data_IF_322961468446
#
_entry.id   IF_322961468446
#
_cell.length_a   1.000
_cell.length_b   1.000
_cell.length_c   1.000
_cell.angle_alpha   90.00
_cell.angle_beta   90.00
_cell.angle_gamma   90.00
#
_symmetry.space_group_name_H-M   'P 1'
#
loop_
_entity.id
_entity.type
_entity.pdbx_description
1 polymer ?
#
# COMPACT_ATOMS: atom_id res chain seq x y z
N UNK A 1 1.71 43.89 77.70
CA UNK A 1 1.83 45.21 76.99
C UNK A 1 1.53 45.11 75.29
N UNK A 2 0.55 46.03 74.66
CA UNK A 2 0.08 46.43 73.95
C UNK A 2 0.82 45.72 72.49
N UNK A 3 -0.40 45.29 71.33
CA UNK A 3 -0.55 45.73 69.79
C UNK A 3 0.82 44.81 69.22
N UNK A 4 0.06 44.55 67.94
CA UNK A 4 -0.78 44.87 66.77
C UNK A 4 -0.76 44.07 65.99
N UNK A 5 -1.39 43.26 65.24
CA UNK A 5 -3.07 42.93 64.28
C UNK A 5 -2.77 43.47 62.58
N UNK A 6 -2.52 42.39 61.87
CA UNK A 6 -3.29 42.72 61.19
C UNK A 6 -2.98 41.50 60.23
N UNK A 7 -4.20 40.45 59.84
CA UNK A 7 -4.74 40.00 59.14
C UNK A 7 -4.40 40.21 57.46
N UNK A 8 -4.58 39.50 56.75
CA UNK A 8 -5.64 37.92 56.20
C UNK A 8 -4.87 37.57 55.26
N UNK A 9 -5.16 36.05 54.70
CA UNK A 9 -6.44 35.53 54.83
C UNK A 9 -6.03 33.75 54.73
N UNK A 10 -7.10 33.07 55.17
CA UNK A 10 -7.17 31.64 54.60
C UNK A 10 -6.17 30.42 54.84
N UNK A 11 -6.24 29.61 55.52
CA UNK A 11 -5.59 28.12 55.85
C UNK A 11 -6.63 27.37 54.73
N UNK A 12 -6.14 26.54 54.26
CA UNK A 12 -6.81 24.77 54.11
C UNK A 12 -5.37 24.25 52.99
N UNK A 13 -4.57 23.33 53.75
CA UNK A 13 -4.35 22.44 53.95
C UNK A 13 -4.27 21.07 52.63
N UNK A 14 -2.79 20.67 52.72
CA UNK A 14 -2.12 19.46 51.77
C UNK A 14 -2.82 18.66 51.34
N UNK A 15 -3.79 18.02 50.28
CA UNK A 15 -4.10 17.08 49.49
C UNK A 15 -5.26 16.92 48.47
N UNK A 16 -4.28 17.58 47.56
CA UNK A 16 -4.95 16.78 46.17
C UNK A 16 -4.03 16.97 44.90
N UNK A 17 -3.62 15.57 44.45
CA UNK A 17 -2.99 15.04 43.58
C UNK A 17 -2.85 16.08 42.20
N UNK A 18 -1.37 16.00 42.25
CA UNK A 18 -1.30 17.06 40.78
C UNK A 18 -1.76 16.09 39.30
N UNK A 19 -3.18 16.67 39.07
CA UNK A 19 -3.76 16.57 37.80
C UNK A 19 -3.51 17.57 37.61
N UNK A 20 -3.44 18.80 35.90
CA UNK A 20 -3.56 18.86 34.87
C UNK A 20 -2.20 19.95 34.94
N UNK A 21 -1.34 19.14 34.53
CA UNK A 21 -0.28 19.55 33.59
C UNK A 21 -1.23 18.52 32.03
N UNK A 22 -2.44 18.89 31.93
CA UNK A 22 -2.65 18.49 30.16
C UNK A 22 -2.32 18.99 29.31
N UNK A 23 -0.65 18.65 28.94
CA UNK A 23 -0.75 18.51 27.67
C UNK A 23 -1.17 17.62 27.03
N UNK A 24 -2.57 17.33 26.67
CA UNK A 24 -2.93 16.49 25.51
C UNK A 24 -2.88 17.72 24.66
N UNK A 25 -1.63 17.68 23.86
CA UNK A 25 -2.17 17.43 22.37
C UNK A 25 -2.91 17.12 21.66
N UNK A 26 -3.91 17.56 21.40
CA UNK A 26 -4.91 17.99 20.19
C UNK A 26 -3.54 17.90 18.80
N UNK A 27 -2.74 17.09 18.71
CA UNK A 27 -2.39 17.03 17.22
C UNK A 27 -3.84 16.98 16.59
N UNK A 28 -4.21 17.86 15.88
CA UNK A 28 -5.44 18.24 14.70
C UNK A 28 -4.28 17.34 13.93
N UNK A 29 -4.72 16.63 13.00
CA UNK A 29 -4.25 15.93 12.12
C UNK A 29 -4.67 17.27 10.93
N UNK A 30 -3.64 17.72 10.59
CA UNK A 30 -4.02 19.04 9.64
C UNK A 30 -3.55 17.80 7.95
N UNK A 31 -5.23 18.46 8.02
CA UNK A 31 -5.79 17.73 6.63
C UNK A 31 -5.09 18.53 5.62
N UNK A 32 -4.02 17.79 4.52
CA UNK A 32 -3.39 18.39 3.64
C UNK A 32 -4.55 18.22 2.37
N UNK A 33 -5.01 19.57 2.12
CA UNK A 33 -5.60 19.95 1.11
C UNK A 33 -5.28 20.11 -0.45
N UNK A 34 -5.22 19.37 -1.06
CA UNK A 34 -4.39 19.36 -2.59
C UNK A 34 -5.74 18.57 -3.46
N UNK A 35 -6.33 19.46 -4.40
CA UNK A 35 -7.53 19.23 -5.16
C UNK A 35 -6.73 18.30 -6.14
N UNK A 36 -6.07 18.01 -6.83
CA UNK A 36 -5.86 16.83 -7.34
C UNK A 36 -5.78 15.20 -6.82
N UNK A 37 -4.94 14.98 -5.01
CA UNK A 37 -5.61 14.07 -4.58
C UNK A 37 -7.00 13.55 -4.47
N UNK A 38 -7.80 14.98 -4.04
CA UNK A 38 -8.96 14.26 -3.96
C UNK A 38 -9.75 13.93 -4.89
N UNK A 39 -9.45 14.28 -6.61
CA UNK A 39 -9.32 14.09 -7.66
C UNK A 39 -9.11 12.76 -7.87
N UNK A 40 -7.93 12.23 -7.69
CA UNK A 40 -7.51 10.89 -7.26
C UNK A 40 -8.25 9.77 -6.91
N UNK A 41 -8.25 10.27 -5.62
CA UNK A 41 -9.31 9.22 -5.08
C UNK A 41 -10.19 8.89 -5.31
N UNK A 42 -11.46 9.90 -5.71
CA UNK A 42 -12.51 9.88 -5.86
C UNK A 42 -12.58 8.79 -7.75
N UNK A 43 -11.44 8.94 -8.47
CA UNK A 43 -11.64 8.27 -9.37
C UNK A 43 -11.19 6.89 -9.48
N UNK A 44 -10.01 6.60 -8.96
CA UNK A 44 -9.65 5.53 -8.05
C UNK A 44 -10.94 4.92 -7.19
N UNK A 45 -11.88 5.23 -6.72
CA UNK A 45 -13.10 4.66 -6.20
C UNK A 45 -13.94 4.18 -6.75
N UNK A 46 -14.07 4.97 -8.07
CA UNK A 46 -14.95 4.47 -9.62
C UNK A 46 -14.42 3.41 -9.56
N UNK A 47 -13.37 3.15 -9.98
CA UNK A 47 -12.56 1.45 -10.29
C UNK A 47 -13.05 0.76 -9.12
N UNK A 48 -13.09 0.38 -7.67
CA UNK A 48 -12.81 -0.25 -6.92
C UNK A 48 -14.58 -0.27 -7.13
N UNK A 49 -15.37 0.65 -6.87
CA UNK A 49 -16.61 0.32 -7.13
C UNK A 49 -17.24 -0.28 -8.36
N UNK A 50 -17.22 -0.17 -9.59
CA UNK A 50 -17.83 -0.24 -10.38
C UNK A 50 -17.18 -1.77 -10.96
N UNK A 51 -15.97 -1.80 -10.92
CA UNK A 51 -14.96 -2.79 -11.41
C UNK A 51 -14.70 -3.79 -10.24
N UNK A 52 -15.74 -4.06 -9.49
CA UNK A 52 -16.07 -5.05 -8.48
C UNK A 52 -17.54 -5.70 -8.58
N UNK A 53 -17.69 -7.21 -8.92
CA UNK A 53 -18.83 -7.72 -8.52
C UNK A 53 -19.88 -6.95 -6.93
N UNK A 54 -20.93 -6.25 -7.43
CA UNK A 54 -21.92 -5.88 -6.64
C UNK A 54 -22.03 -7.34 -5.44
N UNK A 55 -22.18 -8.49 -5.42
CA UNK A 55 -22.64 -9.42 -4.82
C UNK A 55 -22.00 -10.22 -3.66
N UNK A 56 -20.30 -10.41 -4.71
CA UNK A 56 -19.27 -11.17 -4.19
C UNK A 56 -18.09 -10.09 -3.75
N UNK A 57 -18.22 -8.73 -3.89
CA UNK A 57 -17.65 -7.86 -3.91
C UNK A 57 -15.48 -8.28 -3.90
N UNK A 58 -15.84 -8.89 -5.02
CA UNK A 58 -14.52 -9.43 -5.72
C UNK A 58 -13.66 -8.35 -6.62
N UNK A 59 -12.80 -7.85 -6.80
CA UNK A 59 -12.19 -6.60 -7.79
C UNK A 59 -11.68 -7.63 -8.66
N UNK A 60 -11.75 -6.80 -10.28
CA UNK A 60 -10.87 -7.45 -11.18
C UNK A 60 -9.53 -6.94 -11.53
N UNK A 61 -8.58 -8.27 -11.81
CA UNK A 61 -7.19 -7.70 -11.35
C UNK A 61 -6.85 -6.31 -12.40
N UNK A 62 -7.82 -6.31 -13.52
CA UNK A 62 -7.23 -5.04 -14.67
C UNK A 62 -8.81 -5.07 -15.23
N UNK A 63 -9.13 -3.49 -15.85
CA UNK A 63 -10.04 -3.32 -16.59
C UNK A 63 -9.82 -2.12 -17.66
N UNK A 64 -10.86 -2.23 -18.86
CA UNK A 64 -10.74 -0.65 -19.79
C UNK A 64 -10.78 0.50 -19.08
N UNK A 65 -9.36 1.50 -19.09
CA UNK A 65 -9.46 2.13 -18.67
C UNK A 65 -10.65 3.58 -19.06
N UNK A 66 -10.61 3.28 -20.31
CA UNK A 66 -12.39 4.03 -20.11
C UNK A 66 -13.25 4.16 -19.56
N UNK A 67 -13.59 2.88 -18.56
CA UNK A 67 -14.67 2.65 -17.90
C UNK A 67 -16.16 1.92 -19.45
N UNK A 68 -16.07 1.44 -20.38
CA UNK A 68 -16.40 0.57 -21.11
C UNK A 68 -16.55 -0.68 -20.68
N UNK A 69 -18.02 -1.63 -20.76
CA UNK A 69 -18.23 -2.77 -20.32
C UNK A 69 -16.87 -3.81 -20.52
N UNK A 70 -16.53 -4.79 -19.94
CA UNK A 70 -15.46 -5.50 -19.74
C UNK A 70 -15.39 -6.74 -19.33
N UNK A 71 -15.81 -7.80 -20.28
CA UNK A 71 -16.18 -8.85 -20.28
C UNK A 71 -15.11 -10.06 -19.21
N UNK A 72 -13.89 -9.38 -18.82
CA UNK A 72 -13.33 -10.37 -18.10
C UNK A 72 -13.88 -10.73 -16.87
N UNK A 73 -13.31 -11.39 -16.09
CA UNK A 73 -14.16 -11.72 -14.61
C UNK A 73 -12.80 -12.10 -14.30
N UNK A 74 -11.76 -12.50 -14.60
CA UNK A 74 -10.55 -12.84 -13.18
C UNK A 74 -10.43 -11.46 -12.94
N UNK A 75 -10.31 -11.69 -11.28
CA UNK A 75 -10.36 -11.28 -9.79
C UNK A 75 -8.63 -11.00 -9.23
N UNK A 76 -8.31 -9.89 -8.94
CA UNK A 76 -6.71 -10.01 -8.36
C UNK A 76 -7.20 -9.83 -6.92
N UNK A 77 -7.00 -11.32 -5.87
CA UNK A 77 -7.26 -10.54 -4.41
C UNK A 77 -6.59 -9.37 -3.63
N UNK A 78 -5.22 -8.95 -3.76
CA UNK A 78 -4.74 -7.74 -3.76
C UNK A 78 -5.80 -6.87 -4.00
N UNK A 79 -5.62 -6.63 -5.24
CA UNK A 79 -6.77 -5.21 -5.90
C UNK A 79 -8.28 -5.24 -5.06
N UNK A 80 -8.89 -6.73 -4.56
CA UNK A 80 -9.71 -7.22 -3.17
C UNK A 80 -9.32 -6.07 -2.27
N UNK A 81 -8.30 -6.38 -2.12
CA UNK A 81 -7.36 -5.52 -0.26
C UNK A 81 -7.33 -4.10 -0.59
N UNK A 82 -6.79 -3.75 -1.71
CA UNK A 82 -6.84 -2.33 -1.63
C UNK A 82 -7.85 -2.10 -1.98
N UNK A 83 -9.14 -2.23 -2.69
CA UNK A 83 -10.69 -2.00 -2.60
C UNK A 83 -11.26 -1.74 -1.39
N UNK A 84 -11.12 -2.93 -0.61
CA UNK A 84 -11.52 -2.81 0.71
C UNK A 84 -10.70 -1.61 1.81
N UNK A 85 -9.86 -1.43 1.79
CA UNK A 85 -9.58 -0.04 2.12
C UNK A 85 -9.77 1.34 1.64
N UNK A 86 -10.01 0.87 0.13
CA UNK A 86 -10.44 2.49 -0.53
C UNK A 86 -11.61 2.20 -0.16
N UNK A 87 -12.39 1.42 0.42
CA UNK A 87 -14.18 1.65 0.72
C UNK A 87 -14.19 2.14 1.93
N UNK A 88 -13.79 1.71 3.14
CA UNK A 88 -13.42 2.59 4.34
C UNK A 88 -13.19 4.14 3.83
N UNK A 89 -12.37 4.46 3.28
CA UNK A 89 -11.87 5.59 2.82
C UNK A 89 -12.83 6.22 2.20
N UNK A 90 -13.79 6.10 0.88
CA UNK A 90 -14.57 6.46 0.58
C UNK A 90 -16.10 7.02 1.41
N UNK A 91 -16.02 5.45 2.46
CA UNK A 91 -17.25 6.07 3.80
C UNK A 91 -17.20 6.92 4.56
N UNK A 92 -15.54 7.45 5.00
CA UNK A 92 -15.15 8.18 5.61
C UNK A 92 -15.28 9.61 5.13
N UNK A 93 -14.66 9.93 3.93
CA UNK A 93 -15.02 11.03 2.88
C UNK A 93 -16.28 11.15 2.58
N UNK A 94 -17.49 10.29 2.09
CA UNK A 94 -18.65 10.15 1.77
C UNK A 94 -19.06 10.15 0.45
N UNK A 95 -18.27 9.68 -0.68
CA UNK A 95 -17.89 9.53 -2.26
C UNK A 95 -19.09 8.86 -2.54
N UNK A 96 -19.46 7.63 -1.61
CA UNK A 96 -21.32 7.41 -2.30
C UNK A 96 -21.94 6.97 -1.02
N UNK A 97 -23.15 6.40 -0.94
CA UNK A 97 -23.88 6.10 0.26
C UNK A 97 -23.27 5.30 1.24
N UNK A 98 -23.38 6.01 2.16
CA UNK A 98 -22.54 5.16 3.69
C UNK A 98 -22.81 3.97 3.46
N UNK A 99 -24.29 3.54 3.60
CA UNK A 99 -25.15 2.23 4.16
C UNK A 99 -24.58 1.18 2.77
N UNK A 100 -25.12 1.41 1.36
CA UNK A 100 -24.11 0.88 0.18
C UNK A 100 -22.69 0.45 0.83
N UNK A 101 -21.85 1.11 0.75
CA UNK A 101 -20.33 0.87 1.34
C UNK A 101 -20.44 -0.23 2.16
N UNK A 102 -21.33 0.14 3.20
CA UNK A 102 -21.11 -1.16 4.10
C UNK A 102 -21.48 -2.35 3.91
N UNK A 103 -22.61 -2.64 3.39
CA UNK A 103 -23.29 -3.44 2.45
C UNK A 103 -22.17 -4.21 1.50
N UNK A 104 -21.15 -3.52 0.82
CA UNK A 104 -20.26 -3.85 -0.47
C UNK A 104 -19.09 -4.82 0.82
N UNK A 105 -18.83 -3.88 1.59
CA UNK A 105 -17.66 -4.45 2.43
C UNK A 105 -18.17 -5.66 3.40
N UNK A 106 -19.19 -6.21 4.04
CA UNK A 106 -19.78 -7.01 4.55
C UNK A 106 -20.36 -8.62 3.20
N UNK A 107 -20.63 -7.78 2.09
CA UNK A 107 -20.56 -8.94 1.17
C UNK A 107 -19.39 -9.31 0.31
N UNK A 108 -18.49 -8.79 0.27
CA UNK A 108 -16.48 -9.10 -0.06
C UNK A 108 -16.27 -9.79 1.15
N UNK A 109 -16.28 -9.48 2.43
CA UNK A 109 -15.92 -10.59 3.97
C UNK A 109 -16.51 -11.91 3.63
N UNK A 110 -17.82 -11.24 3.43
CA UNK A 110 -18.78 -12.90 3.42
C UNK A 110 -18.02 -13.52 2.52
N UNK A 111 -18.08 -13.59 0.88
CA UNK A 111 -17.80 -14.04 0.12
C UNK A 111 -16.20 -14.66 0.45
N UNK A 112 -14.94 -14.02 0.73
CA UNK A 112 -14.00 -14.40 1.01
C UNK A 112 -13.80 -15.46 1.88
N UNK A 113 -14.61 -15.45 3.38
CA UNK A 113 -14.75 -16.05 3.95
C UNK A 113 -15.73 -18.05 3.62
N UNK A 114 -17.00 -17.56 2.48
CA UNK A 114 -17.43 -18.58 2.73
C UNK A 114 -17.51 -19.40 1.22
N UNK A 115 -17.11 -18.80 -0.08
CA UNK A 115 -17.03 -19.25 -1.06
C UNK A 115 -15.63 -19.09 -1.65
N UNK A 116 -14.70 -18.13 -1.53
CA UNK A 116 -13.11 -18.40 -2.02
C UNK A 116 -12.45 -19.79 -1.53
N UNK A 117 -12.35 -20.26 -3.05
CA UNK A 117 -10.96 -21.61 -2.59
C UNK A 117 -9.63 -21.18 -2.43
N UNK A 118 -9.34 -21.74 -0.77
CA UNK A 118 -7.69 -21.42 -0.23
C UNK A 118 -7.70 -22.84 0.30
N UNK A 119 -6.57 -22.69 0.77
CA UNK A 119 -5.66 -24.17 1.49
C UNK A 119 -4.75 -23.37 2.39
N UNK A 120 -5.42 -23.80 4.15
CA UNK A 120 -5.11 -23.15 5.09
C UNK A 120 -5.34 -21.92 5.37
N UNK A 121 -6.05 -21.00 4.76
CA UNK A 121 -6.06 -19.64 4.64
C UNK A 121 -5.83 -18.80 3.83
N UNK A 122 -4.93 -19.59 2.73
CA UNK A 122 -4.09 -18.50 1.64
C UNK A 122 -5.26 -18.77 0.48
N UNK A 123 -5.08 -17.52 -0.36
CA UNK A 123 -5.89 -17.69 -1.30
C UNK A 123 -4.28 -17.59 -2.61
N UNK A 124 -5.82 -17.91 -3.61
CA UNK A 124 -5.00 -17.59 -5.00
C UNK A 124 -5.03 -16.42 -5.42
N UNK A 125 -3.52 -16.09 -6.29
CA UNK A 125 -3.79 -14.73 -6.80
C UNK A 125 -4.62 -14.07 -7.54
N UNK A 126 -5.03 -14.90 -8.41
CA UNK A 126 -6.35 -14.74 -8.76
C UNK A 126 -7.27 -16.12 -8.90
N UNK A 127 -8.59 -15.11 -9.41
CA UNK A 127 -10.41 -16.28 -9.00
C UNK A 127 -11.10 -15.88 -10.15
N UNK A 128 -11.69 -16.22 -10.17
CA UNK A 128 -13.35 -16.12 -10.84
C UNK A 128 -13.58 -15.45 -10.09
N UNK A 129 -14.25 -13.92 -10.37
CA UNK A 129 -14.92 -13.09 -9.56
C UNK A 129 -16.45 -13.42 -9.05
N UNK A 130 -17.31 -14.49 -9.71
CA UNK A 130 -18.26 -14.39 -9.12
C UNK A 130 -18.12 -16.22 -8.22
N UNK A 131 -17.59 -17.22 -8.48
CA UNK A 131 -17.89 -18.43 -8.23
C UNK A 131 -16.51 -18.44 -6.58
N UNK A 132 -15.31 -17.43 -7.08
CA UNK A 132 -14.52 -17.98 -5.90
C UNK A 132 -13.43 -18.90 -5.91
N UNK A 133 -13.27 -19.49 -7.52
CA UNK A 133 -12.65 -20.55 -7.88
C UNK A 133 -11.37 -20.02 -8.34
N UNK A 134 -10.38 -20.50 -8.05
CA UNK A 134 -8.60 -20.84 -8.48
C UNK A 134 -9.11 -20.18 -9.88
N UNK A 135 -8.26 -19.20 -10.58
CA UNK A 135 -8.00 -18.58 -11.79
C UNK A 135 -7.15 -19.73 -12.45
N UNK A 136 -7.51 -20.81 -13.62
CA UNK A 136 -6.35 -21.96 -13.90
C UNK A 136 -5.77 -22.34 -13.01
N UNK A 137 -4.24 -22.74 -13.13
CA UNK A 137 -3.42 -23.19 -12.34
C UNK A 137 -2.61 -21.95 -11.94
N UNK A 138 -3.37 -21.01 -11.41
CA UNK A 138 -2.30 -19.48 -10.75
C UNK A 138 -1.82 -19.95 -9.31
N UNK A 139 -0.89 -19.79 -8.78
CA UNK A 139 -0.47 -20.19 -7.54
C UNK A 139 -1.45 -19.39 -6.37
N UNK A 140 -1.65 -20.36 -4.63
CA UNK A 140 -1.89 -19.32 -3.88
C UNK A 140 -0.83 -18.58 -3.36
N UNK A 141 -0.88 -16.75 -3.56
CA UNK A 141 0.25 -15.93 -3.63
C UNK A 141 0.38 -15.48 -2.21
N UNK A 142 1.72 -15.71 -1.42
CA UNK A 142 1.55 -15.21 -0.09
C UNK A 142 1.62 -13.33 -0.17
N UNK A 143 2.15 -13.00 -0.91
CA UNK A 143 2.08 -11.34 -0.95
C UNK A 143 0.40 -10.90 -1.21
N UNK A 144 -0.18 -11.50 -1.91
CA UNK A 144 -1.37 -11.11 -2.32
C UNK A 144 -2.04 -11.37 -1.53
N UNK A 145 -1.95 -12.40 -0.80
CA UNK A 145 -2.75 -12.73 0.31
C UNK A 145 -2.87 -11.62 2.04
N UNK A 146 -1.48 -11.24 1.84
CA UNK A 146 -1.14 -10.38 2.63
C UNK A 146 -1.61 -8.84 2.22
N UNK A 147 -1.27 -8.58 1.38
CA UNK A 147 -2.09 -7.35 0.78
C UNK A 147 -3.90 -7.23 0.76
N UNK A 148 -4.21 -8.53 0.95
CA UNK A 148 -5.53 -8.84 0.86
C UNK A 148 -6.44 -8.44 2.35
N UNK A 149 -4.78 -9.08 3.48
CA UNK A 149 -5.39 -8.54 5.07
C UNK A 149 -5.19 -7.76 5.03
N UNK A 150 -4.43 -6.71 4.64
CA UNK A 150 -4.11 -5.47 4.96
C UNK A 150 -5.68 -4.07 4.44
N UNK A 151 -6.20 -4.91 3.42
CA UNK A 151 -7.95 -4.42 3.62
C UNK A 151 -8.80 -4.94 4.82
N UNK A 152 -8.69 -6.07 4.71
CA UNK A 152 -9.92 -6.74 5.72
C UNK A 152 -9.18 -6.12 7.06
N UNK A 153 -8.29 -6.06 7.61
CA UNK A 153 -7.38 -5.66 8.74
C UNK A 153 -8.20 -4.06 8.94
N UNK A 154 -7.41 -3.31 7.90
CA UNK A 154 -7.94 -1.73 8.15
C UNK A 154 -9.86 -1.83 8.15
N UNK A 155 -10.27 -2.51 7.16
CA UNK A 155 -11.84 -2.08 7.43
C UNK A 155 -12.39 -2.82 8.78
N UNK A 156 -11.70 -4.07 9.26
CA UNK A 156 -12.03 -4.37 10.78
C UNK A 156 -11.85 -3.46 11.99
N UNK A 157 -10.94 -2.94 11.52
CA UNK A 157 -10.85 -1.57 12.79
C UNK A 157 -11.68 -0.24 12.41
N UNK A 158 -11.79 -0.30 11.29
CA UNK A 158 -12.36 1.47 10.87
C UNK A 158 -13.79 1.37 11.06
N UNK A 159 -14.87 0.33 10.82
CA UNK A 159 -16.01 -0.40 11.36
C UNK A 159 -16.30 -1.09 12.52
N UNK A 160 -15.40 -0.56 13.40
CA UNK A 160 -15.58 -1.78 14.91
C UNK A 160 -17.03 -1.61 15.13
N UNK A 161 -17.84 -0.45 14.85
CA UNK A 161 -19.37 -0.69 15.56
C UNK A 161 -20.34 -1.48 14.24
N UNK A 162 -19.82 -1.97 13.80
CA UNK A 162 -20.64 -3.12 13.15
C UNK A 162 -19.77 -4.48 13.37
N UNK A 163 -20.66 -4.79 14.36
CA UNK A 163 -20.27 -6.38 14.75
C UNK A 163 -20.04 -7.46 13.98
N UNK A 164 -20.34 -7.41 13.07
CA UNK A 164 -20.11 -8.34 11.80
C UNK A 164 -18.57 -8.62 11.30
N UNK A 165 -18.68 -6.97 11.00
CA UNK A 165 -17.49 -6.75 10.15
C UNK A 165 -16.07 -7.14 10.61
N UNK A 166 -16.11 -6.73 12.16
CA UNK A 166 -15.24 -7.19 13.11
C UNK A 166 -15.30 -8.31 13.54
N UNK A 167 -16.08 -9.21 13.38
CA UNK A 167 -15.76 -10.62 13.41
C UNK A 167 -15.31 -11.08 12.10
N UNK A 168 -16.15 -10.73 11.00
CA UNK A 168 -15.31 -11.55 9.88
C UNK A 168 -13.95 -10.88 9.97
N UNK A 169 -13.35 -9.90 9.90
CA UNK A 169 -12.19 -9.43 9.73
C UNK A 169 -11.53 -9.92 10.34
N UNK A 170 -11.68 -10.17 12.04
CA UNK A 170 -10.94 -11.34 12.91
C UNK A 170 -10.68 -12.83 12.09
N UNK A 171 -11.84 -13.43 11.89
CA UNK A 171 -11.81 -15.10 11.20
C UNK A 171 -11.00 -15.22 10.32
N UNK A 172 -11.18 -14.08 9.04
CA UNK A 172 -10.34 -14.01 7.71
C UNK A 172 -8.55 -14.17 8.72
N UNK A 173 -8.03 -13.46 9.09
CA UNK A 173 -7.09 -12.86 9.76
C UNK A 173 -6.55 -13.95 10.37
N UNK A 174 -7.05 -14.28 11.38
CA UNK A 174 -6.87 -15.69 11.87
C UNK A 174 -6.95 -16.67 11.24
N UNK A 175 -7.40 -17.16 10.45
CA UNK A 175 -7.38 -18.37 9.24
C UNK A 175 -6.23 -18.66 8.35
N UNK A 176 -5.55 -17.23 8.42
CA UNK A 176 -4.27 -17.39 7.51
C UNK A 176 -2.92 -18.43 8.54
N UNK A 177 -2.81 -19.36 8.12
CA UNK A 177 -1.42 -20.10 8.48
C UNK A 177 -0.17 -20.00 8.22
N UNK A 178 0.37 -19.13 8.87
CA UNK A 178 2.13 -18.45 8.20
C UNK A 178 2.73 -19.48 8.44
N UNK A 179 3.06 -20.02 9.20
CA UNK A 179 3.72 -21.30 9.59
C UNK A 179 3.46 -22.31 8.76
N UNK A 180 2.39 -22.43 8.39
CA UNK A 180 2.57 -23.59 6.81
C UNK A 180 3.16 -23.12 5.76
N UNK A 181 2.75 -21.86 5.45
CA UNK A 181 3.99 -21.09 4.46
C UNK A 181 5.40 -20.87 4.44
N UNK A 182 5.71 -21.20 5.82
CA UNK A 182 7.23 -21.32 5.87
C UNK A 182 7.86 -22.42 5.08
N UNK A 183 7.18 -23.45 4.86
CA UNK A 183 7.47 -24.77 4.45
C UNK A 183 8.68 -25.10 5.05
N UNK A 184 8.94 -25.15 6.97
CA UNK A 184 9.58 -25.56 7.34
C UNK A 184 11.29 -24.88 7.52
N UNK A 185 11.26 -23.81 6.62
CA UNK A 185 12.34 -22.64 6.69
C UNK A 185 12.25 -21.74 7.58
N UNK A 186 13.07 -20.70 7.34
CA UNK A 186 13.19 -19.37 8.35
C UNK A 186 12.62 -18.13 7.06
N UNK A 187 12.14 -18.80 6.52
CA UNK A 187 11.39 -18.13 5.09
C UNK A 187 10.33 -18.01 4.85
N UNK A 188 8.96 -17.22 4.45
CA UNK A 188 7.91 -17.40 3.82
C UNK A 188 8.38 -17.93 1.93
N UNK A 189 7.60 -18.69 1.43
CA UNK A 189 7.87 -19.25 0.25
C UNK A 189 6.80 -17.83 -0.23
N UNK A 190 7.11 -17.74 -1.54
CA UNK A 190 6.25 -16.45 -2.33
C UNK A 190 5.02 -17.38 -3.08
N UNK A 191 4.57 -18.42 -3.08
CA UNK A 191 3.32 -19.40 -3.43
C UNK A 191 3.25 -20.92 -3.00
N UNK A 192 2.38 -21.50 -3.54
CA UNK A 192 2.15 -22.81 -3.86
C UNK A 192 1.13 -23.03 -5.04
N UNK A 193 1.24 -24.47 -5.61
CA UNK A 193 0.19 -24.76 -6.14
C UNK A 193 -0.05 -26.39 -6.19
N UNK A 194 -1.40 -26.78 -6.44
CA UNK A 194 -1.88 -28.29 -6.57
C UNK A 194 -0.89 -28.83 -7.28
N UNK A 195 -0.34 -28.76 -7.86
CA UNK A 195 0.25 -29.46 -9.17
C UNK A 195 1.51 -29.36 -8.50
N UNK A 196 2.19 -28.90 -7.55
CA UNK A 196 3.54 -29.32 -7.88
C UNK A 196 3.89 -28.63 -5.99
N UNK A 197 3.56 -28.65 -5.85
CA UNK A 197 3.76 -27.91 -4.04
C UNK A 197 3.90 -26.16 -3.80
N UNK A 198 4.87 -25.89 -2.69
CA UNK A 198 5.70 -25.05 -2.86
C UNK A 198 6.46 -24.71 -4.28
N UNK A 199 6.70 -23.18 -4.52
CA UNK A 199 7.39 -22.78 -5.57
C UNK A 199 9.20 -22.49 -4.93
N UNK A 200 9.74 -22.11 -5.61
CA UNK A 200 11.11 -22.50 -5.01
C UNK A 200 11.47 -21.08 -4.19
N UNK A 201 10.93 -19.79 -4.92
CA UNK A 201 11.35 -18.58 -4.92
C UNK A 201 10.81 -18.49 -3.17
N UNK A 202 11.49 -17.96 -2.35
CA UNK A 202 11.08 -17.83 -0.84
C UNK A 202 11.27 -15.85 -0.77
N UNK A 203 10.35 -15.31 0.21
CA UNK A 203 11.12 -13.92 0.91
C UNK A 203 12.16 -13.28 1.56
N UNK A 204 13.16 -13.50 0.93
CA UNK A 204 14.67 -13.51 1.82
C UNK A 204 15.77 -12.33 1.51
N UNK A 205 14.43 -11.23 0.58
CA UNK A 205 15.44 -10.37 0.69
C UNK A 205 14.34 -9.21 0.35
N UNK A 206 14.88 -7.80 0.73
CA UNK A 206 14.39 -6.64 0.99
C UNK A 206 13.70 -6.27 -0.49
N UNK A 207 12.29 -6.27 -0.74
CA UNK A 207 11.36 -6.22 -1.69
C UNK A 207 9.78 -5.39 -1.11
N UNK A 208 8.64 -5.76 -1.53
CA UNK A 208 7.87 -5.58 -0.36
C UNK A 208 6.90 -6.01 0.13
N UNK A 209 8.09 -7.10 0.50
CA UNK A 209 7.33 -8.26 1.82
C UNK A 209 7.42 -7.76 3.28
N UNK A 210 7.17 -5.87 3.64
CA UNK A 210 7.41 -6.08 5.07
C UNK A 210 6.03 -6.19 5.60
N UNK A 211 5.12 -5.43 4.85
CA UNK A 211 3.60 -5.65 5.18
C UNK A 211 3.21 -7.64 5.78
N UNK A 212 3.95 -8.63 4.90
CA UNK A 212 3.37 -10.14 5.27
C UNK A 212 4.18 -10.05 5.83
N UNK A 213 5.50 -9.75 6.70
CA UNK A 213 6.33 -10.21 7.90
C UNK A 213 5.71 -9.57 8.89
N UNK A 214 4.81 -8.29 8.98
CA UNK A 214 4.37 -7.77 10.29
C UNK A 214 2.93 -8.41 10.74
N UNK A 215 2.14 -8.72 8.93
CA UNK A 215 1.20 -9.93 9.23
C UNK A 215 1.24 -11.19 9.90
N UNK A 216 2.34 -11.81 9.48
CA UNK A 216 2.79 -13.38 10.03
C UNK A 216 3.44 -13.35 11.87
N UNK A 217 3.69 -12.10 11.75
CA UNK A 217 4.98 -11.96 13.24
C UNK A 217 3.32 -11.75 14.42
N UNK A 218 2.58 -10.83 13.98
CA UNK A 218 1.84 -10.27 14.77
C UNK A 218 0.40 -11.12 14.88
N UNK A 219 0.32 -12.47 13.70
CA UNK A 219 -0.77 -13.74 13.97
C UNK A 219 -1.04 -13.80 15.06
N UNK A 220 -2.07 -13.99 15.90
CA UNK A 220 -2.57 -14.75 16.76
C UNK A 220 -2.52 -16.04 16.89
N UNK A 221 -2.99 -17.08 15.82
CA UNK A 221 -3.04 -17.87 16.13
C UNK A 221 -2.04 -18.97 15.24
N UNK A 222 -1.25 -18.52 14.19
CA UNK A 222 0.41 -18.71 13.52
C UNK A 222 1.28 -17.82 13.61
N UNK A 223 1.31 -17.35 14.36
CA UNK A 223 2.63 -16.56 14.52
C UNK A 223 3.66 -17.27 13.90
N UNK A 224 4.83 -16.59 13.22
CA UNK A 224 5.99 -16.71 12.59
C UNK A 224 6.83 -16.40 13.33
N UNK A 225 8.60 -16.86 13.57
CA UNK A 225 9.19 -16.52 14.71
C UNK A 225 9.47 -15.26 14.19
N UNK A 226 10.25 -14.03 15.51
CA UNK A 226 10.67 -12.46 14.80
C UNK A 226 12.03 -13.01 13.95
N UNK A 227 12.64 -13.93 13.89
CA UNK A 227 14.14 -14.44 13.77
C UNK A 227 13.75 -14.17 12.15
N UNK A 228 12.48 -14.33 11.38
CA UNK A 228 11.76 -14.15 9.88
C UNK A 228 12.72 -12.49 9.53
N UNK A 229 11.91 -11.95 10.32
CA UNK A 229 12.28 -10.42 10.21
C UNK A 229 13.79 -10.12 10.08
N UNK A 230 14.33 -10.92 10.83
CA UNK A 230 16.08 -10.70 11.40
C UNK A 230 16.65 -11.16 10.11
N UNK A 231 16.44 -12.16 9.47
CA UNK A 231 17.25 -12.87 8.22
C UNK A 231 17.16 -12.70 7.10
N UNK A 232 16.03 -12.22 7.04
CA UNK A 232 16.30 -11.36 5.48
C UNK A 232 16.97 -10.55 4.91
N UNK A 233 17.69 -10.63 3.62
CA UNK A 233 18.85 -10.03 3.43
C UNK A 233 18.34 -7.92 2.99
N UNK A 234 18.93 -7.36 3.58
CA UNK A 234 19.22 -6.01 2.91
C UNK A 234 19.99 -5.24 2.28
N UNK A 235 20.01 -5.72 1.35
CA UNK A 235 21.05 -5.36 0.33
C UNK A 235 21.45 -3.77 0.20
N UNK A 236 22.42 -3.48 0.30
CA UNK A 236 23.20 -1.59 0.67
C UNK A 236 23.20 -1.61 -0.76
N UNK A 237 22.63 -0.70 -1.40
CA UNK A 237 22.76 0.31 -3.11
C UNK A 237 23.19 1.58 -2.69
N UNK A 238 24.17 2.17 -3.94
CA UNK A 238 24.37 3.56 -3.71
C UNK A 238 24.16 3.92 -5.30
N UNK A 239 23.40 4.93 -5.07
CA UNK A 239 23.23 5.44 -6.82
C UNK A 239 23.11 7.10 -6.64
N UNK A 240 24.76 7.56 -7.01
CA UNK A 240 24.87 9.03 -7.06
C UNK A 240 25.27 8.92 -5.65
N UNK A 241 24.55 10.18 -4.62
CA UNK A 241 24.91 10.52 -3.41
C UNK A 241 23.87 9.64 -2.71
N UNK A 242 22.83 8.85 -2.95
CA UNK A 242 21.72 8.24 -2.92
C UNK A 242 22.22 7.14 -2.18
N UNK A 243 22.03 6.32 -0.69
CA UNK A 243 23.06 4.94 -0.13
C UNK A 243 21.76 4.58 0.50
N UNK A 244 20.86 3.85 0.37
CA UNK A 244 19.56 3.13 1.10
C UNK A 244 19.90 1.25 0.24
N UNK A 245 18.53 0.66 1.02
CA UNK A 245 18.80 -1.27 1.08
C UNK A 245 17.94 -1.07 -0.49
N UNK A 246 18.08 -1.46 -0.99
CA UNK A 246 17.39 -1.88 -2.74
C UNK A 246 18.35 -3.14 -3.04
N UNK A 247 17.88 -3.67 -3.96
CA UNK A 247 17.72 -4.40 -4.97
C UNK A 247 17.61 -4.35 -6.74
N UNK A 248 18.34 -4.31 -7.07
CA UNK A 248 17.66 -3.95 -8.31
C UNK A 248 16.17 -4.28 -8.89
N UNK A 249 14.80 -3.79 -8.41
CA UNK A 249 13.53 -4.13 -8.78
C UNK A 249 13.00 -2.14 -9.31
N UNK A 250 11.86 -2.64 -9.47
CA UNK A 250 11.07 -1.83 -9.60
C UNK A 250 10.65 -0.97 -8.49
N UNK A 251 10.28 0.32 -8.44
CA UNK A 251 10.14 1.53 -7.52
C UNK A 251 8.63 0.92 -6.24
N UNK A 252 7.61 0.22 -7.13
CA UNK A 252 6.77 -0.27 -6.03
C UNK A 252 7.26 -1.07 -4.60
N UNK A 253 8.61 -1.80 -5.03
CA UNK A 253 9.14 -2.75 -4.10
C UNK A 253 8.80 -1.71 -2.63
N UNK A 254 9.00 -0.01 -2.87
CA UNK A 254 9.20 0.73 -1.84
C UNK A 254 7.60 0.98 -1.11
N UNK A 255 6.63 0.83 -1.76
CA UNK A 255 5.44 1.39 -1.90
C UNK A 255 4.36 0.67 -1.28
N UNK A 256 4.27 -0.65 -1.97
CA UNK A 256 3.15 -1.53 -0.98
C UNK A 256 2.63 -2.05 0.38
N UNK A 257 4.06 -2.20 1.09
CA UNK A 257 3.98 -2.06 2.57
C UNK A 257 3.83 -1.19 3.08
N UNK A 258 3.98 -0.02 2.60
CA UNK A 258 3.67 1.44 3.19
C UNK A 258 2.27 2.16 2.25
N UNK A 259 1.39 0.93 2.14
CA UNK A 259 -0.21 1.37 1.68
C UNK A 259 -0.53 1.17 2.84
N UNK A 260 -0.33 0.46 3.71
CA UNK A 260 -0.65 0.04 5.45
C UNK A 260 -0.27 0.76 5.85
N UNK A 261 1.23 -0.38 6.46
CA UNK A 261 2.10 0.41 7.27
C UNK A 261 2.51 1.54 7.69
N UNK A 262 2.19 2.50 8.75
CA UNK A 262 2.64 3.84 9.01
C UNK A 262 4.32 3.30 9.43
N UNK A 263 5.43 3.74 8.73
CA UNK A 263 6.67 3.49 9.13
C UNK A 263 7.12 5.07 9.48
N UNK A 264 6.40 5.86 9.08
CA UNK A 264 6.77 7.59 9.48
C UNK A 264 7.58 7.53 10.92
N UNK A 265 9.04 8.26 11.05
CA UNK A 265 9.48 8.52 12.41
C UNK A 265 9.69 6.99 13.04
N UNK A 266 9.80 6.31 12.55
CA UNK A 266 9.81 4.49 13.16
C UNK A 266 11.10 4.08 12.69
N UNK A 267 12.11 3.42 13.87
CA UNK A 267 13.25 2.39 13.48
C UNK A 267 13.08 0.97 13.93
N UNK A 268 13.43 -0.08 13.04
CA UNK A 268 13.36 -1.01 14.02
C UNK A 268 14.66 -1.48 14.68
N UNK A 269 14.93 -2.99 15.18
CA UNK A 269 15.67 -3.72 15.97
C UNK A 269 17.56 -3.01 15.00
N UNK A 270 17.35 -2.94 13.84
CA UNK A 270 18.57 -2.61 13.17
C UNK A 270 18.76 -1.47 12.67
N UNK A 271 17.74 -0.40 13.24
CA UNK A 271 18.32 0.89 12.90
C UNK A 271 17.89 1.50 11.68
N UNK A 272 16.57 0.76 11.37
CA UNK A 272 16.38 0.98 10.13
C UNK A 272 14.84 1.36 10.17
N UNK A 273 15.43 2.76 9.17
CA UNK A 273 14.28 3.94 9.18
C UNK A 273 13.88 3.32 7.56
N UNK A 274 12.53 2.70 7.59
CA UNK A 274 11.68 2.05 6.31
C UNK A 274 11.39 3.57 5.82
N UNK A 275 10.72 4.39 6.39
CA UNK A 275 10.17 5.55 5.72
C UNK A 275 11.43 6.32 4.90
N UNK A 276 12.31 6.74 5.71
CA UNK A 276 13.05 7.29 4.87
C UNK A 276 14.26 6.52 4.02
N UNK A 277 14.16 5.65 4.07
CA UNK A 277 14.53 4.51 2.79
C UNK A 277 13.50 4.21 1.37
N UNK A 278 12.38 4.59 1.78
CA UNK A 278 11.88 4.79 0.77
C UNK A 278 11.37 6.19 -0.02
N UNK A 279 11.62 7.28 0.86
CA UNK A 279 12.16 8.83 0.60
C UNK A 279 13.65 8.72 -0.16
N UNK A 280 14.42 8.06 0.28
CA UNK A 280 16.15 7.86 -0.78
C UNK A 280 15.64 7.32 -1.92
N UNK A 281 15.15 6.04 -1.69
CA UNK A 281 14.73 5.31 -2.86
C UNK A 281 13.83 6.36 -4.08
N UNK A 282 12.90 7.17 -3.76
CA UNK A 282 12.01 7.62 -4.74
C UNK A 282 13.20 8.95 -5.23
N UNK A 283 13.78 9.42 -4.41
CA UNK A 283 15.39 10.43 -4.95
C UNK A 283 15.50 9.54 -6.00
N UNK A 284 16.53 8.55 -5.68
CA UNK A 284 16.94 8.21 -6.06
C UNK A 284 16.77 7.71 -7.77
N UNK A 285 15.31 6.99 -7.81
CA UNK A 285 14.88 6.76 -9.16
C UNK A 285 14.63 7.92 -9.81
N UNK A 286 13.75 9.26 -8.98
CA UNK A 286 13.70 10.76 -10.01
C UNK A 286 15.24 11.09 -10.73
N UNK A 287 16.58 11.20 -9.71
CA UNK A 287 17.30 11.50 -10.46
C UNK A 287 18.47 10.37 -11.34
N UNK A 288 17.80 9.23 -11.15
CA UNK A 288 18.54 8.32 -12.24
C UNK A 288 17.30 8.50 -13.45
N UNK A 289 15.89 9.28 -13.57
CA UNK A 289 15.35 9.60 -14.50
C UNK A 289 15.77 10.84 -15.33
N UNK A 290 16.14 11.96 -14.01
CA UNK A 290 15.86 13.45 -14.46
C UNK A 290 17.69 13.49 -14.89
N UNK A 291 18.53 12.95 -14.51
CA UNK A 291 19.70 12.78 -14.88
C UNK A 291 20.66 11.75 -15.67
N UNK A 292 20.67 10.99 -15.64
CA UNK A 292 20.83 9.32 -16.40
C UNK A 292 19.92 9.09 -17.65
N UNK A 293 19.08 9.11 -17.49
CA UNK A 293 18.00 8.42 -18.45
C UNK A 293 17.39 9.43 -19.59
N UNK A 294 17.82 10.99 -19.22
CA UNK A 294 17.42 12.01 -19.77
C UNK A 294 18.69 12.50 -20.68
N UNK A 295 19.80 11.77 -20.47
CA UNK A 295 20.78 11.96 -21.50
C UNK A 295 20.40 10.94 -22.46
N UNK A 296 19.72 9.93 -22.90
CA UNK A 296 19.30 8.78 -24.01
C UNK A 296 17.98 9.17 -24.13
N UNK A 297 17.34 10.07 -23.46
CA UNK A 297 16.14 10.52 -23.90
C UNK A 297 15.29 11.60 -23.40
N UNK A 298 15.33 12.43 -23.98
CA UNK A 298 15.20 14.41 -23.73
C UNK A 298 13.76 14.39 -23.15
N UNK A 299 12.72 13.69 -23.02
CA UNK A 299 11.69 14.19 -22.39
C UNK A 299 11.73 13.90 -21.26
N UNK A 300 12.45 12.86 -20.42
CA UNK A 300 12.51 12.85 -18.95
C UNK A 300 12.98 14.13 -18.06
N UNK A 301 12.02 14.86 -17.16
CA UNK A 301 12.01 15.88 -16.94
C UNK A 301 12.11 16.16 -15.25
N UNK A 302 12.13 17.37 -14.10
CA UNK A 302 11.66 17.28 -12.73
C UNK A 302 10.30 16.75 -12.50
N UNK A 303 9.57 16.95 -13.41
CA UNK A 303 7.76 17.10 -13.31
C UNK A 303 7.29 16.00 -14.36
N UNK A 304 8.22 15.21 -14.94
CA UNK A 304 7.95 14.17 -16.20
C UNK A 304 9.14 13.08 -15.66
N UNK A 305 8.49 11.90 -14.91
CA UNK A 305 9.69 10.93 -15.06
C UNK A 305 9.25 9.53 -13.52
N UNK A 306 9.42 8.68 -13.64
CA UNK A 306 8.65 7.81 -12.86
C UNK A 306 8.47 6.31 -14.06
N UNK A 307 8.90 5.06 -13.78
CA UNK A 307 8.67 4.22 -13.85
C UNK A 307 8.58 3.01 -13.18
N UNK A 308 7.55 2.12 -13.38
CA UNK A 308 7.70 0.39 -12.49
C UNK A 308 6.98 -0.16 -13.25
N UNK A 309 6.95 -1.54 -12.60
CA UNK A 309 6.45 -1.96 -13.35
C UNK A 309 5.21 -2.12 -13.62
N UNK A 310 4.49 -2.92 -15.19
CA UNK A 310 3.60 -1.91 -15.67
C UNK A 310 3.20 -2.90 -17.10
N UNK A 311 2.28 -2.87 -17.62
CA UNK A 311 2.19 -2.73 -19.00
C UNK A 311 2.75 -2.01 -19.79
N UNK A 312 3.40 -2.84 -21.17
CA UNK A 312 3.58 -2.23 -22.57
C UNK A 312 3.10 -3.06 -23.18
N UNK A 313 3.30 -2.14 -24.96
CA UNK A 313 2.56 -2.66 -25.91
C UNK A 313 3.02 -4.32 -25.92
N UNK A 314 3.81 -4.42 -25.44
CA UNK A 314 4.27 -6.09 -25.55
C UNK A 314 3.93 -7.17 -24.52
N UNK A 315 3.17 -6.92 -23.68
CA UNK A 315 2.79 -7.17 -21.99
C UNK A 315 3.12 -6.43 -21.36
N UNK A 316 3.32 -7.44 -19.84
CA UNK A 316 4.18 -6.97 -18.89
C UNK A 316 5.22 -7.17 -18.35
N UNK A 317 6.26 -5.72 -17.87
CA UNK A 317 7.43 -6.01 -17.56
C UNK A 317 7.69 -5.36 -15.71
N UNK A 318 8.86 -6.32 -15.56
CA UNK A 318 9.41 -5.49 -13.94
C UNK A 318 9.89 -4.49 -14.09
N UNK A 319 10.25 -3.45 -14.54
CA UNK A 319 10.86 -2.22 -15.35
C UNK A 319 11.35 -0.97 -14.72
N UNK A 320 12.21 -0.69 -14.74
CA UNK A 320 12.20 0.75 -13.88
C UNK A 320 14.34 0.93 -13.34
N UNK A 321 14.45 1.51 -12.93
CA UNK A 321 15.64 1.94 -11.90
C UNK A 321 15.46 2.86 -10.92
N UNK A 322 17.02 3.29 -9.85
CA UNK A 322 18.12 2.25 -10.78
C UNK A 322 18.85 1.45 -9.94
N UNK A 323 19.94 0.19 -10.90
CA UNK A 323 20.09 0.64 -12.53
C UNK A 323 18.97 0.39 -13.18
N UNK A 324 19.27 0.85 -14.37
CA UNK A 324 18.09 0.77 -15.55
C UNK A 324 17.80 -1.51 -15.40
N UNK A 325 16.58 -1.59 -15.64
CA UNK A 325 16.17 -2.69 -15.47
C UNK A 325 14.97 -3.10 -16.47
N UNK A 326 14.81 -4.38 -16.89
CA UNK A 326 13.57 -4.71 -18.15
C UNK A 326 14.01 -4.79 -19.30
N UNK A 327 12.91 -5.26 -20.23
CA UNK A 327 13.31 -5.02 -21.18
C UNK A 327 12.17 -5.19 -22.20
N UNK A 328 12.06 -3.93 -22.70
CA UNK A 328 10.87 -3.13 -23.62
C UNK A 328 11.24 -3.78 -24.59
N UNK A 329 10.98 -4.75 -25.26
CA UNK A 329 10.97 -5.80 -26.53
C UNK A 329 11.91 -5.99 -26.80
N UNK A 330 12.97 -6.39 -25.81
CA UNK A 330 14.47 -6.70 -26.03
C UNK A 330 15.64 -5.70 -26.03
N UNK A 331 14.88 -3.84 -26.11
CA UNK A 331 15.63 -2.56 -26.69
C UNK A 331 15.49 -1.74 -24.70
N UNK A 332 17.02 -1.41 -24.96
CA UNK A 332 16.74 -0.40 -23.96
C UNK A 332 16.10 0.84 -24.32
N UNK A 333 15.88 0.97 -25.89
CA UNK A 333 15.34 2.15 -26.58
C UNK A 333 13.79 1.89 -26.67
N UNK A 334 12.96 0.47 -25.27
CA UNK A 334 11.56 0.88 -25.18
C UNK A 334 11.52 1.62 -23.86
N UNK A 335 12.22 2.36 -23.18
CA UNK A 335 12.22 3.30 -22.04
C UNK A 335 11.64 4.77 -22.24
N UNK A 336 12.45 4.70 -23.99
CA UNK A 336 11.97 6.15 -24.19
C UNK A 336 10.20 6.72 -24.33
N UNK A 337 10.06 7.73 -23.69
CA UNK A 337 8.78 8.39 -23.48
C UNK A 337 7.90 7.80 -22.57
N UNK A 338 8.21 6.78 -22.10
CA UNK A 338 7.04 6.27 -20.90
C UNK A 338 7.06 6.46 -19.44
N UNK A 339 5.83 6.46 -19.42
CA UNK A 339 5.51 7.33 -17.86
C UNK A 339 4.51 5.86 -17.34
N UNK A 340 5.04 5.85 -15.58
CA UNK A 340 3.72 4.71 -15.22
C UNK A 340 4.03 5.43 -13.98
N UNK A 341 2.27 6.15 -14.00
CA UNK A 341 2.00 7.41 -13.10
C UNK A 341 2.10 6.78 -11.69
N UNK A 342 1.55 5.30 -11.03
CA UNK A 342 1.77 4.99 -9.77
C UNK A 342 2.95 5.43 -9.29
N UNK A 343 4.16 4.95 -9.82
CA UNK A 343 5.68 5.25 -9.98
C UNK A 343 5.82 6.69 -8.88
N UNK A 344 5.16 8.13 -9.40
CA UNK A 344 4.98 8.63 -8.47
C UNK A 344 3.98 8.70 -7.67
N UNK A 345 2.62 8.16 -8.21
CA UNK A 345 1.37 8.27 -7.42
C UNK A 345 1.39 7.87 -5.87
N UNK A 346 2.14 6.50 -6.04
CA UNK A 346 2.41 5.48 -5.08
C UNK A 346 3.65 6.23 -3.77
N UNK A 347 4.18 7.10 -4.39
CA UNK A 347 5.26 7.88 -3.72
C UNK A 347 5.09 9.26 -3.12
N UNK A 348 3.90 9.94 -2.84
CA UNK A 348 3.32 10.95 -2.58
C UNK A 348 4.07 11.16 -1.21
N UNK A 349 3.68 10.63 -0.07
CA UNK A 349 3.99 10.72 1.06
C UNK A 349 5.24 11.08 1.06
N UNK A 350 6.39 9.76 0.63
CA UNK A 350 7.64 10.30 0.65
C UNK A 350 8.59 11.21 0.20
N UNK A 351 8.35 12.05 -1.08
CA UNK A 351 8.43 12.83 -2.01
C UNK A 351 7.59 14.07 -2.10
N UNK A 352 6.81 14.51 -1.33
CA UNK A 352 5.51 15.00 -2.18
C UNK A 352 5.19 16.08 -3.01
N UNK A 353 6.31 17.11 -3.03
CA UNK A 353 6.09 18.27 -3.80
C UNK A 353 7.11 17.87 -5.26
N UNK A 354 7.90 17.11 -5.55
CA UNK A 354 8.05 16.48 -6.73
C UNK A 354 7.36 15.40 -7.72
N UNK A 355 6.30 15.05 -6.35
CA UNK A 355 5.66 13.60 -7.03
C UNK A 355 4.41 14.34 -7.38
N UNK A 356 3.86 14.73 -6.40
CA UNK A 356 2.49 15.73 -6.94
C UNK A 356 2.87 16.87 -8.49
N UNK A 357 4.12 17.30 -8.73
CA UNK A 357 4.59 17.95 -9.73
C UNK A 357 4.79 17.21 -10.81
N UNK A 358 4.97 15.63 -10.60
CA UNK A 358 4.93 14.94 -11.61
C UNK A 358 3.21 14.68 -11.93
N UNK A 359 2.38 14.13 -11.80
CA UNK A 359 1.08 14.22 -11.22
C UNK A 359 0.08 15.41 -11.62
N UNK A 360 0.53 16.32 -11.69
CA UNK A 360 -0.32 17.41 -12.06
C UNK A 360 0.24 18.01 -13.58
N UNK A 361 1.52 18.24 -13.87
CA UNK A 361 1.88 18.00 -15.39
C UNK A 361 0.82 16.62 -16.24
N UNK A 362 1.11 15.62 -15.90
CA UNK A 362 0.43 14.31 -16.33
C UNK A 362 -0.84 14.91 -16.66
N UNK A 363 -1.47 15.50 -15.53
CA UNK A 363 -3.12 15.84 -15.59
C UNK A 363 -3.15 17.19 -16.35
N UNK A 364 -2.32 17.99 -16.45
CA UNK A 364 -2.73 19.60 -16.98
C UNK A 364 -2.15 19.15 -18.32
N UNK A 365 -1.26 18.40 -18.91
CA UNK A 365 -0.27 18.44 -20.31
C UNK A 365 -0.33 17.19 -20.96
N UNK A 366 -0.67 16.06 -20.25
CA UNK A 366 -0.95 14.84 -20.76
C UNK A 366 -2.45 14.57 -20.58
N UNK A 367 -3.55 15.00 -20.13
CA UNK A 367 -4.39 14.37 -19.59
C UNK A 367 -5.23 13.40 -20.95
N UNK A 368 -5.25 13.40 -22.33
CA UNK A 368 -5.55 12.53 -23.51
C UNK A 368 -5.35 11.26 -23.34
N UNK A 369 -3.77 10.97 -22.63
CA UNK A 369 -3.35 9.65 -22.42
C UNK A 369 -2.96 9.76 -21.35
N UNK A 370 -2.89 10.39 -20.37
CA UNK A 370 -2.30 9.95 -18.92
C UNK A 370 -3.63 9.68 -17.96
N UNK A 371 -5.09 10.79 -17.99
CA UNK A 371 -6.44 10.32 -17.56
C UNK A 371 -7.41 9.75 -18.02
N UNK A 372 -7.87 8.96 -17.35
CA UNK A 372 -9.29 8.17 -17.57
C UNK A 372 -10.44 7.86 -16.82
N UNK A 373 -11.63 7.09 -17.19
CA UNK A 373 -12.02 7.06 -16.14
C UNK A 373 -12.06 6.44 -14.86
N UNK A 374 -10.47 6.22 -14.36
CA UNK A 374 -10.66 5.24 -13.16
C UNK A 374 -8.81 6.32 -13.01
N UNK A 375 -8.82 7.23 -12.99
CA UNK A 375 -7.39 8.00 -12.73
C UNK A 375 -6.63 7.88 -14.00
N UNK A 376 -5.39 7.76 -13.21
CA UNK A 376 -3.88 7.73 -14.33
C UNK A 376 -4.29 6.01 -15.17
N UNK A 377 -4.18 6.51 -15.85
CA UNK A 377 -3.91 5.26 -16.77
C UNK A 377 -2.78 4.09 -16.38
N UNK A 378 -2.51 2.80 -16.52
CA UNK A 378 -1.12 2.23 -16.00
C UNK A 378 0.11 2.45 -16.45
N UNK A 379 -0.09 2.71 -18.10
CA UNK A 379 1.11 3.56 -18.26
C UNK A 379 0.95 4.09 -19.70
N UNK A 380 1.89 4.90 -19.94
CA UNK A 380 1.89 5.92 -21.52
C UNK A 380 3.27 6.36 -22.01
N UNK A 381 3.03 6.29 -23.20
CA UNK A 381 4.00 7.01 -24.10
C UNK A 381 3.46 8.13 -25.02
N UNK A 382 4.15 9.31 -24.23
CA UNK A 382 3.83 10.62 -25.35
C UNK A 382 4.37 10.58 -26.79
N UNK A 383 5.98 9.97 -27.22
CA UNK A 383 6.65 9.89 -28.19
C UNK A 383 5.86 9.14 -29.40
N UNK A 384 5.03 7.80 -29.00
CA UNK A 384 4.91 6.89 -29.85
C UNK A 384 3.27 7.03 -29.51
N UNK A 385 2.34 8.08 -29.19
CA UNK A 385 0.98 8.24 -28.73
C UNK A 385 0.21 6.94 -28.28
N UNK A 386 1.30 5.55 -27.53
CA UNK A 386 0.62 4.64 -26.86
C UNK A 386 -0.09 5.25 -25.68
N UNK A 387 -1.10 4.55 -25.35
CA UNK A 387 -1.83 4.84 -24.19
C UNK A 387 -1.99 3.07 -23.81
N UNK A 388 -2.34 2.54 -22.94
CA UNK A 388 -2.23 1.33 -21.73
C UNK A 388 -3.95 1.42 -22.17
N UNK A 389 -4.64 0.63 -22.49
CA UNK A 389 -6.11 0.49 -23.00
C UNK A 389 -6.82 0.26 -21.39
N UNK A 390 -5.99 -0.59 -20.51
CA UNK A 390 -6.43 -0.89 -18.81
C UNK A 390 -6.07 -0.02 -18.12
N UNK A 391 -6.68 -0.03 -17.38
CA UNK A 391 -5.83 0.34 -15.61
C UNK A 391 -6.27 -1.20 -14.80
N UNK A 392 -4.64 -1.33 -14.06
CA UNK A 392 -4.82 -2.56 -13.25
C UNK A 392 -4.67 -1.94 -11.85
N UNK A 393 -5.88 -3.05 -11.16
CA UNK A 393 -6.22 -2.83 -9.60
C UNK A 393 -5.62 -2.63 -9.01
N UNK A 394 -4.06 -3.07 -8.50
CA UNK A 394 -2.96 -2.83 -7.76
C UNK A 394 -2.30 -1.04 -7.89
N UNK A 395 -2.29 -0.67 -9.11
CA UNK A 395 -1.48 0.51 -9.71
C UNK A 395 -2.54 1.41 -9.00
N UNK A 396 -4.39 1.18 -9.59
CA UNK A 396 -4.84 2.13 -9.06
C UNK A 396 -4.58 1.81 -6.97
N UNK A 397 -4.70 1.29 -6.70
CA UNK A 397 -4.50 0.96 -5.29
C UNK A 397 -3.45 1.46 -4.56
N UNK A 398 -2.52 1.47 -4.90
CA UNK A 398 -1.44 2.11 -4.25
C UNK A 398 -1.76 3.17 -4.61
N UNK A 399 -1.64 3.81 -5.59
CA UNK A 399 -1.98 5.43 -5.92
C UNK A 399 -3.68 6.14 -4.99
N UNK A 400 -4.27 5.25 -4.61
CA UNK A 400 -5.68 5.70 -3.90
C UNK A 400 -5.07 5.97 -2.18
N UNK A 401 -4.36 4.74 -2.25
CA UNK A 401 -3.55 4.86 -0.75
C UNK A 401 -2.84 5.66 -0.01
N UNK A 402 -1.95 5.81 -1.04
CA UNK A 402 -0.55 6.78 -0.69
C UNK A 402 -1.51 8.44 -0.44
N UNK A 403 -2.27 8.46 -1.74
CA UNK A 403 -2.90 9.81 -1.70
C UNK A 403 -3.80 10.08 -0.20
N UNK A 404 -4.63 9.00 0.37
CA UNK A 404 -4.91 9.23 1.31
C UNK A 404 -4.30 9.64 2.19
N UNK A 405 -3.25 8.56 2.49
CA UNK A 405 -2.06 8.32 3.57
C UNK A 405 -1.31 9.69 3.68
N UNK A 406 -0.93 10.14 2.52
CA UNK A 406 -0.22 12.23 2.83
C UNK A 406 -1.41 12.79 3.60
N UNK A 407 -2.80 12.65 2.95
CA UNK A 407 -3.66 13.76 3.30
C UNK A 407 -4.06 13.53 5.00
N UNK A 408 -4.20 12.06 5.26
CA UNK A 408 -5.33 12.39 6.67
C UNK A 408 -4.73 11.10 7.46
N UNK A 409 -3.39 10.49 6.66
CA UNK A 409 -3.30 9.34 7.63
C UNK A 409 -4.21 8.38 7.60
N UNK A 410 -4.90 8.23 6.67
CA UNK A 410 -6.71 7.30 7.21
C UNK A 410 -6.28 5.46 7.40
N UNK A 411 -5.76 5.34 6.11
CA UNK A 411 -5.06 4.10 5.95
C UNK A 411 -4.37 3.27 6.90
N UNK A 412 -3.26 4.21 7.41
CA UNK A 412 -2.16 3.93 8.36
C UNK A 412 -2.76 3.86 10.04
N UNK A 413 -4.08 4.90 10.24
CA UNK A 413 -4.18 5.14 11.73
C UNK A 413 -5.14 3.75 11.56
N UNK A 414 -5.91 3.12 10.87
CA UNK A 414 -6.24 2.24 10.83
C UNK A 414 -6.22 1.00 10.80
N UNK A 415 -5.30 0.41 10.22
CA UNK A 415 -4.48 -0.71 9.98
C UNK A 415 -3.42 -0.70 11.22
N UNK A 416 -2.52 0.20 11.54
CA UNK A 416 -1.74 0.41 13.02
C UNK A 416 -2.96 0.12 14.04
N UNK A 417 -3.99 0.78 14.22
CA UNK A 417 -4.90 0.37 15.81
C UNK A 417 -5.12 -1.24 16.04
N UNK A 418 -5.12 -1.96 14.95
CA UNK A 418 -5.17 -3.63 15.04
C UNK A 418 -3.90 -3.72 16.34
N UNK A 419 -4.64 -4.32 17.31
CA UNK A 419 -3.60 -4.90 18.38
C UNK A 419 -2.40 -5.92 18.27
N UNK A 420 -2.87 -6.67 17.32
CA UNK A 420 -1.83 -7.87 16.72
C UNK A 420 -0.86 -6.94 15.49
N UNK A 421 -1.12 -6.00 14.86
CA UNK A 421 -0.24 -5.30 13.73
C UNK A 421 0.79 -4.47 15.01
N UNK A 422 0.14 -4.11 16.04
CA UNK A 422 1.05 -3.40 17.24
C UNK A 422 1.95 -4.18 18.15
N UNK A 423 1.21 -5.42 18.46
CA UNK A 423 2.05 -6.28 19.36
C UNK A 423 3.51 -6.75 18.51
N UNK A 424 3.53 -6.64 16.70
CA UNK A 424 4.18 -7.16 15.69
C UNK A 424 5.34 -6.14 15.79
N UNK A 425 4.97 -4.48 15.84
CA UNK A 425 5.66 -3.92 15.38
C UNK A 425 6.55 -3.32 17.08
N UNK A 426 5.99 -4.18 17.78
CA UNK A 426 7.11 -4.03 19.62
C UNK A 426 7.63 -4.93 19.26
N UNK A 427 7.43 -6.44 18.81
CA UNK A 427 8.34 -7.52 18.42
C UNK A 427 9.14 -7.44 17.95
N UNK A 428 9.14 -6.72 16.36
CA UNK A 428 10.14 -6.44 15.58
C UNK A 428 11.20 -5.52 16.46
N UNK A 429 10.75 -4.69 17.62
CA UNK A 429 11.59 -3.48 17.56
C UNK A 429 11.56 -2.25 17.12
N UNK A 430 10.60 -2.09 16.76
CA UNK A 430 9.94 -0.38 15.85
C UNK A 430 9.70 0.46 17.37
N UNK A 431 10.87 1.65 17.76
CA UNK A 431 11.04 2.47 18.57
C UNK A 431 10.54 3.74 17.35
N UNK A 432 9.82 4.69 18.19
CA UNK A 432 9.90 6.52 18.11
C UNK A 432 11.27 6.97 17.88
N UNK A 433 11.70 7.76 16.44
CA UNK A 433 12.67 8.20 16.19
C UNK A 433 12.72 9.59 15.43
N UNK A 434 13.25 10.38 15.66
CA UNK A 434 13.14 11.53 15.42
C UNK A 434 14.31 11.78 13.98
N UNK A 435 14.47 12.31 13.01
CA UNK A 435 15.76 12.39 11.48
C UNK A 435 16.01 13.57 12.14
N UNK A 436 17.12 13.15 12.58
CA UNK A 436 18.48 14.01 12.13
C UNK A 436 18.27 14.87 10.85
N UNK A 437 18.00 16.03 10.74
CA UNK A 437 18.12 16.95 9.76
C UNK A 437 19.26 16.74 8.59
#
# INVERSE_FOLDING_TARGET
MKLSTFLTTCCISPATILLILLGLNNASSQIIEEPLLDEIERAGFLFFWEQADPITGQVKDRSLSGGNPDPRNMSSIAATGFGLATLAMAHNRGYANRYLIEQRVLNTLRFIKNNMTNVNGWYYHFIDMYTGVRWETIELSSIDTALLMGGVVTVGQYFKDIPEIVSLSKELYEAVDFVWMMNGTEFITMGWTPERGFIDDSWNRYCELLVLLVLAIGSPTHPIPINSWNVFSRPNFTYMEHNYIHFPTPLFVHQYSHAFIDFENLRDNFTIDYFQNSVTATRATKDFFVHEMSQVYNDYTENFWGVTASDTPYGYDAWGGPPLMGQIDGSIAGYAGYRVPCAAAGSVPFLPAETIAVLKNIRENHTAQGWTRYGFVDAFNPLTNWTNPDVIGIDVGITVLMAENYRTKFVWQNFMANQHIADAMNKIGFVPYVPTK
#
